data_IF_938878679527
#
_entry.id   IF_938878679527
#
_cell.length_a   1.000
_cell.length_b   1.000
_cell.length_c   1.000
_cell.angle_alpha   90.00
_cell.angle_beta   90.00
_cell.angle_gamma   90.00
#
_symmetry.space_group_name_H-M   'P 1'
#
loop_
_entity.id
_entity.type
_entity.pdbx_description
1 polymer ?
#
# COMPACT_ATOMS: atom_id res chain seq x y z
N UNK A 1 25.24 -25.05 16.87
CA UNK A 1 24.90 -23.60 16.88
C UNK A 1 25.04 -22.90 14.95
N UNK A 2 24.22 -22.15 14.68
CA UNK A 2 24.23 -21.51 13.20
C UNK A 2 24.85 -20.42 13.45
N UNK A 3 25.70 -20.41 12.36
CA UNK A 3 26.87 -18.92 12.19
C UNK A 3 26.56 -17.90 11.80
N UNK A 4 24.75 -17.81 11.42
CA UNK A 4 24.23 -16.37 10.98
C UNK A 4 23.22 -15.78 12.52
N UNK A 5 23.21 -15.00 12.35
CA UNK A 5 21.70 -14.14 13.29
C UNK A 5 20.71 -14.36 12.18
N UNK A 6 19.96 -14.81 13.05
CA UNK A 6 18.52 -15.00 11.95
C UNK A 6 17.44 -14.47 13.30
N UNK A 7 16.70 -13.88 12.87
CA UNK A 7 15.22 -13.08 13.58
C UNK A 7 14.25 -13.76 13.19
N UNK A 8 13.42 -14.32 14.46
CA UNK A 8 12.10 -14.71 13.98
C UNK A 8 11.33 -14.49 12.77
N UNK A 9 10.29 -14.85 12.35
CA UNK A 9 9.06 -14.59 11.76
C UNK A 9 8.45 -13.65 12.36
N UNK A 10 8.06 -13.69 13.44
CA UNK A 10 6.88 -12.95 14.98
C UNK A 10 8.04 -11.80 14.72
N UNK A 11 9.01 -11.80 15.17
CA UNK A 11 9.89 -10.34 15.12
C UNK A 11 9.73 -9.98 14.03
N UNK A 12 9.72 -10.17 13.08
CA UNK A 12 10.48 -9.48 11.70
C UNK A 12 9.02 -8.74 11.40
N UNK A 13 7.90 -9.51 11.35
CA UNK A 13 6.50 -8.30 11.02
C UNK A 13 6.17 -8.02 12.07
N UNK A 14 6.40 -7.80 13.19
CA UNK A 14 6.63 -6.91 14.11
C UNK A 14 7.30 -5.92 14.03
N UNK A 15 8.26 -5.97 13.72
CA UNK A 15 9.35 -4.90 13.24
C UNK A 15 8.72 -4.17 12.02
N UNK A 16 8.60 -4.58 10.89
CA UNK A 16 8.27 -4.25 9.71
C UNK A 16 6.49 -3.29 10.03
N UNK A 17 5.85 -3.99 10.98
CA UNK A 17 4.83 -3.20 11.22
C UNK A 17 5.03 -2.14 12.21
N UNK A 18 5.62 -1.96 13.03
CA UNK A 18 5.99 -1.00 13.84
C UNK A 18 6.41 -0.01 12.94
N UNK A 19 7.55 -0.02 12.08
CA UNK A 19 8.29 0.76 11.08
C UNK A 19 6.86 1.21 10.26
N UNK A 20 5.91 0.78 9.79
CA UNK A 20 5.01 1.03 9.29
C UNK A 20 3.76 2.11 9.91
N UNK A 21 3.76 1.90 11.21
CA UNK A 21 2.84 2.29 12.27
C UNK A 21 3.65 3.93 12.55
N UNK A 22 4.75 3.70 12.70
CA UNK A 22 5.87 4.61 13.28
C UNK A 22 6.00 5.78 11.69
N UNK A 23 5.88 5.66 10.49
CA UNK A 23 6.45 6.75 9.72
C UNK A 23 5.47 6.43 8.50
N UNK A 24 5.16 5.35 8.17
CA UNK A 24 4.12 5.03 7.13
C UNK A 24 2.70 5.72 6.91
N UNK A 25 2.28 5.66 8.58
CA UNK A 25 0.78 6.41 8.22
C UNK A 25 0.85 7.82 8.40
N UNK A 26 1.42 8.29 9.52
CA UNK A 26 1.72 9.34 9.75
C UNK A 26 2.19 10.33 8.37
N UNK A 27 3.15 9.78 7.48
CA UNK A 27 3.62 10.68 5.94
C UNK A 27 2.36 10.61 5.04
N UNK A 28 1.22 9.48 5.15
CA UNK A 28 0.00 9.50 4.52
C UNK A 28 -0.89 10.02 5.11
N UNK A 29 -1.29 10.29 6.37
CA UNK A 29 -2.32 11.60 7.12
C UNK A 29 -1.51 12.88 6.86
N UNK A 30 0.06 13.30 6.84
CA UNK A 30 0.58 14.11 6.21
C UNK A 30 0.11 14.50 4.93
N UNK A 31 -0.34 13.72 3.58
CA UNK A 31 -0.42 13.93 2.38
C UNK A 31 -2.06 13.75 2.56
N UNK A 32 -2.75 13.97 3.35
CA UNK A 32 -4.37 14.21 3.29
C UNK A 32 -5.04 12.41 3.64
N UNK A 33 -4.49 11.46 3.30
CA UNK A 33 -5.05 10.41 3.11
C UNK A 33 -5.82 10.52 4.76
N UNK A 34 -6.70 9.73 4.64
CA UNK A 34 -7.72 8.54 5.99
C UNK A 34 -7.47 7.46 6.13
N UNK A 35 -7.59 6.79 7.49
CA UNK A 35 -7.81 5.80 7.49
C UNK A 35 -8.62 5.22 8.81
N UNK A 36 -9.45 4.44 8.98
CA UNK A 36 -10.10 3.17 8.28
C UNK A 36 -11.30 4.26 6.94
N UNK A 37 -10.79 3.55 6.02
CA UNK A 37 -12.09 4.02 4.61
C UNK A 37 -13.28 3.63 4.94
N UNK A 38 -13.43 1.77 4.99
CA UNK A 38 -14.30 1.33 4.75
C UNK A 38 -15.09 0.34 6.20
N UNK A 39 -15.77 -0.02 6.36
CA UNK A 39 -16.44 -0.81 7.19
C UNK A 39 -15.80 -2.04 7.44
N UNK A 40 -14.63 -1.92 7.40
CA UNK A 40 -13.77 -3.01 7.67
C UNK A 40 -13.25 -3.33 9.06
N UNK A 41 -13.19 -4.49 9.53
CA UNK A 41 -12.85 -4.68 11.02
C UNK A 41 -11.65 -4.87 11.02
N UNK A 42 -10.43 -5.08 10.08
CA UNK A 42 -9.28 -5.62 10.24
C UNK A 42 -7.88 -4.50 9.84
N UNK A 43 -8.73 -3.07 9.74
CA UNK A 43 -7.37 -1.78 9.23
C UNK A 43 -6.13 -1.81 10.78
N UNK A 44 -5.61 -2.40 10.73
CA UNK A 44 -4.34 -2.16 11.65
C UNK A 44 -4.16 -3.23 12.82
N UNK A 45 -4.93 -4.17 11.82
CA UNK A 45 -5.58 -5.64 13.54
C UNK A 45 -4.86 -6.82 12.65
N UNK A 46 -4.05 -7.68 13.45
CA UNK A 46 -3.60 -8.72 13.05
C UNK A 46 -4.94 -9.73 12.54
N UNK A 47 -4.57 -10.15 11.08
CA UNK A 47 -5.69 -10.79 10.97
C UNK A 47 -5.28 -12.16 10.50
N UNK A 48 -5.58 -13.24 10.68
CA UNK A 48 -5.56 -14.78 11.08
C UNK A 48 -5.28 -14.98 9.51
N UNK A 49 -6.46 -15.29 8.83
CA UNK A 49 -6.62 -15.76 7.54
C UNK A 49 -5.53 -15.20 6.75
N UNK A 50 -4.72 -14.06 6.27
CA UNK A 50 -3.88 -13.33 5.99
C UNK A 50 -2.44 -13.49 7.28
N UNK A 51 -1.86 -13.93 8.15
CA UNK A 51 -0.89 -14.18 8.86
C UNK A 51 -0.51 -12.95 9.03
N UNK A 52 -1.55 -11.74 8.90
CA UNK A 52 -0.62 -10.61 9.15
C UNK A 52 -1.31 -9.01 9.21
N UNK A 53 -1.25 -7.96 8.45
CA UNK A 53 -1.47 -6.84 9.24
C UNK A 53 -1.67 -6.33 7.88
N UNK A 54 -3.10 -5.37 7.98
CA UNK A 54 -3.57 -4.79 6.41
C UNK A 54 -4.23 -3.53 6.75
N UNK A 55 -4.05 -2.30 5.99
CA UNK A 55 -3.90 -1.28 6.39
C UNK A 55 -4.69 -0.55 4.78
N UNK A 56 -5.68 0.40 5.23
CA UNK A 56 -6.49 0.84 3.99
C UNK A 56 -6.68 2.25 4.14
N UNK A 57 -6.32 3.18 3.04
CA UNK A 57 -6.38 4.66 3.18
C UNK A 57 -6.63 4.95 2.18
N UNK A 58 -7.68 6.15 1.58
CA UNK A 58 -8.29 7.13 0.88
C UNK A 58 -7.83 8.10 1.11
N UNK A 59 -7.67 9.01 0.17
CA UNK A 59 -8.43 10.59 -0.32
C UNK A 59 -8.87 10.52 -1.19
N UNK A 60 -9.67 12.05 -1.47
CA UNK A 60 -10.38 12.31 -2.46
C UNK A 60 -9.71 13.39 -3.20
N UNK A 61 -9.63 13.41 -4.40
CA UNK A 61 -9.39 14.10 -5.03
C UNK A 61 -10.60 15.06 -6.24
N UNK A 62 -10.43 16.55 -6.09
CA UNK A 62 -11.48 16.68 -7.02
C UNK A 62 -13.35 16.39 -6.84
N UNK A 63 -13.48 15.90 -5.78
CA UNK A 63 -14.64 15.23 -5.29
C UNK A 63 -14.70 13.71 -6.20
N UNK A 64 -14.13 13.45 -7.30
CA UNK A 64 -14.29 12.70 -8.48
C UNK A 64 -13.16 11.53 -8.20
N UNK A 65 -12.09 11.66 -7.62
CA UNK A 65 -10.95 10.51 -7.90
C UNK A 65 -10.70 10.44 -6.71
N UNK A 66 -11.04 8.59 -6.10
CA UNK A 66 -11.17 8.11 -4.92
C UNK A 66 -9.07 7.28 -4.86
N UNK A 67 -8.37 8.15 -4.61
CA UNK A 67 -7.01 7.89 -4.26
C UNK A 67 -6.88 6.59 -3.32
N UNK A 68 -6.72 5.33 -3.31
CA UNK A 68 -6.68 4.12 -2.70
C UNK A 68 -5.13 3.79 -2.14
N UNK A 69 -4.69 3.35 -1.12
CA UNK A 69 -3.46 2.98 -0.62
C UNK A 69 -3.94 1.76 0.04
N UNK A 70 -3.47 0.91 -0.78
CA UNK A 70 -3.39 -0.58 -0.03
C UNK A 70 -2.30 -1.15 0.89
N UNK A 71 -1.89 -1.50 2.01
CA UNK A 71 -0.48 -2.37 2.77
C UNK A 71 -0.87 -3.25 3.55
N UNK A 72 -0.06 -4.11 2.84
CA UNK A 72 -0.14 -5.46 3.17
C UNK A 72 1.70 -5.65 4.23
N UNK A 73 1.29 -6.05 5.53
CA UNK A 73 2.48 -6.93 6.25
C UNK A 73 2.40 -8.54 6.45
N UNK A 74 2.57 -8.94 5.98
CA UNK A 74 2.57 -10.85 6.18
C UNK A 74 4.01 -11.46 6.88
N UNK A 75 3.20 -12.49 7.60
CA UNK A 75 4.15 -13.20 8.48
C UNK A 75 4.72 -14.28 7.17
N UNK A 76 6.26 -14.20 7.07
CA UNK A 76 7.10 -15.14 6.45
C UNK A 76 7.60 -14.38 5.11
N UNK A 77 7.17 -13.39 4.85
CA UNK A 77 7.57 -12.01 4.05
C UNK A 77 8.76 -11.28 4.85
N UNK A 78 9.54 -11.02 3.68
CA UNK A 78 10.58 -9.59 3.88
C UNK A 78 10.46 -8.24 3.91
N UNK A 79 9.24 -7.54 2.89
CA UNK A 79 8.69 -6.90 2.58
C UNK A 79 7.20 -6.50 3.14
N UNK A 80 6.93 -4.74 3.28
CA UNK A 80 5.85 -4.14 2.97
C UNK A 80 5.35 -4.24 2.03
N UNK A 81 4.50 -4.53 1.17
CA UNK A 81 3.84 -4.69 -0.05
C UNK A 81 2.60 -2.98 0.13
N UNK A 82 3.35 -1.93 -0.71
CA UNK A 82 1.93 -0.89 -1.07
C UNK A 82 1.85 -0.99 -2.04
N UNK A 83 0.48 -1.18 -2.40
CA UNK A 83 0.03 -1.01 -3.23
C UNK A 83 -0.74 0.50 -3.84
N UNK A 84 -1.15 0.89 -4.58
CA UNK A 84 -1.55 2.06 -4.82
C UNK A 84 -2.81 1.57 -5.99
N UNK A 85 -4.25 2.43 -6.22
CA UNK A 85 -4.84 2.15 -7.06
C UNK A 85 -6.07 3.83 -7.16
N UNK A 86 -6.27 3.78 -7.88
CA UNK A 86 -7.12 5.35 -7.99
C UNK A 86 -8.62 4.97 -9.05
N UNK A 87 -9.66 4.93 -8.44
CA UNK A 87 -10.91 5.34 -9.05
C UNK A 87 -11.36 6.26 -9.56
N UNK A 88 -12.43 6.52 -10.44
CA UNK A 88 -13.27 7.30 -10.11
C UNK A 88 -14.76 7.08 -10.49
N UNK A 89 -15.13 7.98 -8.89
CA UNK A 89 -16.36 7.49 -8.41
C UNK A 89 -17.18 8.09 -8.79
N UNK A 90 -19.04 7.51 -9.18
CA UNK A 90 -19.73 8.24 -9.66
C UNK A 90 -20.86 7.53 -8.77
N UNK A 91 -21.70 8.21 -8.35
CA UNK A 91 -22.09 9.70 -8.05
C UNK A 91 -21.04 10.63 -7.68
N UNK A 92 -20.30 11.34 -7.81
CA UNK A 92 -19.52 12.08 -6.86
C UNK A 92 -19.48 12.48 -5.64
N UNK A 93 -18.16 11.79 -4.59
CA UNK A 93 -18.11 11.85 -3.10
C UNK A 93 -17.81 13.82 -2.89
N UNK A 94 -19.04 13.76 -1.69
CA UNK A 94 -18.21 15.05 -0.61
C UNK A 94 -17.19 14.71 0.22
N UNK A 95 -16.96 13.87 0.40
CA UNK A 95 -15.96 13.27 1.93
C UNK A 95 -15.90 11.50 1.43
N UNK A 96 -14.98 10.82 1.41
CA UNK A 96 -14.04 9.96 1.85
C UNK A 96 -14.84 9.48 3.10
N UNK A 97 -15.36 9.81 4.25
CA UNK A 97 -15.87 9.14 5.06
C UNK A 97 -17.44 8.80 4.89
N UNK A 98 -17.65 9.16 3.50
CA UNK A 98 -18.99 8.22 2.87
C UNK A 98 -18.72 6.65 2.83
N UNK A 99 -18.06 6.86 2.56
CA UNK A 99 -17.22 5.34 2.27
C UNK A 99 -17.40 4.32 3.58
N UNK A 100 -17.43 4.56 5.47
CA UNK A 100 -17.09 4.07 6.07
C UNK A 100 -18.66 3.43 6.24
N UNK A 101 -19.67 3.48 5.59
CA UNK A 101 -20.92 2.21 5.68
C UNK A 101 -20.55 0.95 4.96
N UNK A 102 -19.40 1.04 3.84
CA UNK A 102 -19.67 0.32 2.90
C UNK A 102 -17.97 -1.09 3.19
N UNK A 103 -18.39 -2.10 2.68
CA UNK A 103 -17.40 -3.30 2.83
C UNK A 103 -16.65 -2.57 2.09
N UNK A 104 -16.06 -2.58 1.09
CA UNK A 104 -15.00 -2.07 -0.05
C UNK A 104 -14.68 -2.81 -0.30
N UNK A 105 -15.09 -4.07 -0.34
CA UNK A 105 -14.54 -5.28 -0.87
C UNK A 105 -14.39 -5.21 -2.34
N UNK A 106 -15.51 -4.80 -3.56
CA UNK A 106 -15.09 -4.64 -4.77
C UNK A 106 -14.04 -3.59 -5.21
N UNK A 107 -13.34 -2.90 -4.46
CA UNK A 107 -12.52 -2.17 -5.01
C UNK A 107 -10.93 -3.01 -4.82
N UNK A 108 -10.82 -4.12 -4.21
CA UNK A 108 -10.16 -4.89 -4.04
C UNK A 108 -9.74 -6.05 -5.12
N UNK A 109 -10.88 -6.27 -5.58
CA UNK A 109 -10.91 -7.69 -6.14
C UNK A 109 -10.96 -7.11 -7.83
N UNK A 110 -10.83 -8.29 -9.18
CA UNK A 110 -11.19 -8.06 -10.27
C UNK A 110 -12.88 -7.45 -10.59
N UNK A 111 -12.93 -6.30 -11.61
CA UNK A 111 -11.60 -6.23 -12.46
C UNK A 111 -10.80 -5.13 -11.53
N UNK A 112 -11.17 -4.54 -10.73
CA UNK A 112 -10.60 -3.33 -10.26
C UNK A 112 -9.54 -3.81 -9.37
N UNK A 113 -8.83 -4.69 -9.43
CA UNK A 113 -7.42 -4.69 -9.11
C UNK A 113 -6.38 -5.22 -10.11
N UNK A 114 -6.85 -4.97 -11.38
CA UNK A 114 -6.23 -5.09 -12.06
C UNK A 114 -5.17 -3.49 -12.82
N UNK A 115 -6.07 -2.87 -12.06
CA UNK A 115 -4.83 -1.24 -12.27
C UNK A 115 -4.29 -1.19 -10.92
N UNK A 116 -4.04 -1.87 -9.83
CA UNK A 116 -3.38 -1.81 -8.90
C UNK A 116 -1.99 -1.76 -9.35
N UNK A 117 -0.98 -0.82 -8.69
CA UNK A 117 0.44 -0.96 -8.63
C UNK A 117 1.32 -0.65 -7.79
N UNK A 118 2.02 -2.10 -7.48
CA UNK A 118 2.57 -2.17 -6.34
C UNK A 118 4.04 -1.18 -6.19
N UNK A 119 3.96 -0.25 -5.46
CA UNK A 119 5.28 0.84 -5.19
C UNK A 119 6.65 -0.12 -5.13
N UNK A 120 7.65 0.75 -6.04
CA UNK A 120 8.90 0.27 -6.10
C UNK A 120 8.68 -0.92 -7.06
N UNK A 121 8.27 -1.83 -7.46
CA UNK A 121 8.08 -2.49 -8.53
C UNK A 121 7.38 -2.15 -10.00
N UNK A 122 6.28 -2.36 -10.09
CA UNK A 122 5.36 -1.86 -11.01
C UNK A 122 5.22 -0.71 -11.55
N UNK A 123 5.57 0.47 -10.67
CA UNK A 123 6.36 1.66 -11.26
C UNK A 123 7.65 2.30 -11.95
N UNK A 124 8.63 1.01 -11.59
CA UNK A 124 9.81 1.08 -12.73
C UNK A 124 9.44 1.22 -13.85
N UNK A 125 10.25 1.94 -14.94
CA UNK A 125 10.90 2.61 -16.23
C UNK A 125 11.75 1.77 -16.93
N UNK A 126 12.56 1.46 -15.89
CA UNK A 126 14.22 0.77 -16.56
C UNK A 126 13.91 -0.69 -16.67
N UNK A 127 15.39 -1.00 -18.02
CA UNK A 127 15.38 -2.27 -17.99
C UNK A 127 15.30 -3.36 -16.98
N UNK A 128 14.80 -4.31 -17.30
CA UNK A 128 14.35 -5.21 -15.94
C UNK A 128 15.36 -6.17 -15.16
N UNK A 129 16.98 -5.82 -15.66
CA UNK A 129 18.07 -6.02 -14.77
C UNK A 129 18.43 -5.06 -14.50
N UNK A 130 18.34 -3.34 -14.49
CA UNK A 130 18.75 -2.61 -13.67
C UNK A 130 17.53 -2.35 -12.20
N UNK A 131 16.19 -3.27 -12.31
CA UNK A 131 15.25 -3.22 -11.47
C UNK A 131 15.94 -4.04 -10.04
N UNK A 132 16.68 -5.23 -10.62
CA UNK A 132 16.80 -5.59 -9.47
C UNK A 132 18.30 -5.80 -8.85
N UNK A 133 18.84 -4.65 -9.30
CA UNK A 133 20.33 -4.32 -8.85
C UNK A 133 20.44 -2.91 -7.90
N UNK A 134 19.41 -1.94 -8.89
CA UNK A 134 19.65 -0.53 -8.22
C UNK A 134 18.22 -0.43 -7.24
N UNK A 135 16.62 -0.85 -7.76
CA UNK A 135 16.25 -0.14 -6.81
C UNK A 135 15.58 -0.61 -5.61
N UNK A 136 15.86 -0.01 -4.51
CA UNK A 136 15.30 -0.28 -3.32
C UNK A 136 13.93 -0.88 -3.36
N UNK A 137 13.65 -2.01 -3.13
CA UNK A 137 12.06 -2.53 -2.45
C UNK A 137 11.67 -2.52 -1.57
N UNK A 138 10.36 -1.87 -0.65
CA UNK A 138 10.22 -1.79 1.17
C UNK A 138 10.48 -3.36 1.12
N UNK A 139 11.80 -3.77 1.50
CA UNK A 139 12.07 -5.17 1.67
C UNK A 139 13.11 -5.13 3.09
N UNK A 140 13.50 -5.65 4.11
CA UNK A 140 14.43 -6.02 4.60
C UNK A 140 15.42 -7.22 4.02
N UNK A 141 16.62 -6.33 3.20
CA UNK A 141 17.49 -6.68 2.92
C UNK A 141 18.10 -8.04 3.67
N UNK A 142 19.17 -8.82 2.95
CA UNK A 142 20.21 -9.81 3.66
C UNK A 142 20.90 -8.97 4.28
N UNK A 143 21.17 -9.96 5.82
CA UNK A 143 21.56 -9.51 6.92
C UNK A 143 21.98 -10.79 7.25
N UNK A 144 23.60 -10.38 8.32
CA UNK A 144 24.51 -12.09 8.66
C UNK A 144 24.17 -11.44 10.32
N UNK A 145 23.93 -10.59 11.27
CA UNK A 145 24.31 -10.29 12.58
C UNK A 145 23.73 -10.15 12.59
N UNK A 146 22.83 -8.74 13.94
CA UNK A 146 22.30 -8.38 14.62
C UNK A 146 22.31 -6.88 14.22
N UNK A 147 23.50 -6.37 14.27
CA UNK A 147 23.77 -5.30 13.96
C UNK A 147 23.49 -5.28 12.50
N UNK A 148 23.55 -5.87 11.52
CA UNK A 148 22.99 -5.46 10.07
C UNK A 148 21.59 -5.63 10.16
N UNK A 149 20.98 -6.53 10.65
CA UNK A 149 19.63 -6.53 11.03
C UNK A 149 18.89 -5.17 11.34
N UNK A 150 19.13 -4.75 12.61
CA UNK A 150 19.05 -3.24 12.44
C UNK A 150 19.74 -1.82 12.05
N UNK A 151 20.43 -2.22 11.01
CA UNK A 151 20.99 -1.32 9.72
C UNK A 151 19.72 -1.15 9.16
N UNK A 152 19.41 -2.59 8.08
CA UNK A 152 18.58 -2.92 7.47
C UNK A 152 17.01 -2.31 7.82
N UNK A 153 16.70 -2.53 9.12
CA UNK A 153 15.52 -1.60 9.67
C UNK A 153 15.44 -0.18 9.33
N UNK A 154 16.53 0.12 9.69
CA UNK A 154 16.76 1.71 9.69
C UNK A 154 16.36 2.09 8.06
N UNK A 155 17.39 1.25 7.36
CA UNK A 155 17.19 1.22 5.60
C UNK A 155 15.49 1.55 5.45
N UNK A 156 15.41 0.77 5.72
CA UNK A 156 13.47 0.25 5.22
C UNK A 156 12.44 1.51 5.57
N UNK A 157 12.80 1.63 6.94
CA UNK A 157 11.75 2.53 7.94
C UNK A 157 12.31 3.69 6.91
N UNK A 158 13.64 4.69 6.71
CA UNK A 158 13.86 6.20 5.91
C UNK A 158 13.08 5.70 4.47
N UNK A 159 13.25 4.63 3.68
CA UNK A 159 12.56 4.58 2.07
C UNK A 159 10.82 4.55 2.61
N UNK A 160 10.62 4.00 3.57
CA UNK A 160 9.41 4.21 3.84
C UNK A 160 8.74 5.43 4.06
N UNK A 161 9.37 6.00 4.89
CA UNK A 161 9.17 7.19 5.33
C UNK A 161 9.39 8.52 4.30
N UNK A 162 9.92 8.43 3.36
CA UNK A 162 10.52 9.06 2.03
C UNK A 162 9.70 8.94 1.00
N UNK A 163 8.78 7.64 0.41
CA UNK A 163 7.98 7.49 -0.30
C UNK A 163 6.44 7.45 0.05
N UNK A 164 6.61 7.95 1.16
CA UNK A 164 4.87 7.86 1.63
C UNK A 164 5.15 9.42 1.77
N UNK A 165 5.90 10.16 2.48
CA UNK A 165 6.00 11.64 1.67
C UNK A 165 5.80 12.16 0.48
N UNK A 166 6.42 11.50 -0.47
CA UNK A 166 6.42 11.99 -1.66
C UNK A 166 5.51 10.90 -2.82
N UNK A 167 4.52 10.43 -2.20
CA UNK A 167 3.34 9.52 -2.76
C UNK A 167 2.25 10.27 -3.86
N UNK A 168 2.32 11.25 -4.09
CA UNK A 168 2.06 12.05 -5.68
C UNK A 168 3.17 12.43 -6.44
N UNK A 169 4.38 11.15 -6.45
CA UNK A 169 5.45 11.02 -7.58
C UNK A 169 4.83 9.49 -8.17
N UNK A 170 4.64 8.66 -7.16
CA UNK A 170 3.71 7.50 -7.76
C UNK A 170 2.27 7.69 -8.36
N UNK A 171 1.26 8.57 -7.75
CA UNK A 171 0.44 8.74 -8.20
C UNK A 171 0.29 9.35 -9.44
N UNK A 172 1.20 10.48 -9.62
CA UNK A 172 1.38 10.76 -11.05
C UNK A 172 2.29 9.20 -11.92
N UNK A 173 3.20 8.98 -11.63
CA UNK A 173 3.37 7.43 -12.55
C UNK A 173 2.22 6.74 -12.39
N UNK A 174 1.17 6.45 -11.61
CA UNK A 174 -0.25 5.46 -11.93
C UNK A 174 -0.85 5.95 -13.14
N UNK A 175 -1.27 7.43 -13.33
CA UNK A 175 -1.83 8.27 -13.78
C UNK A 175 -1.11 8.00 -15.90
N UNK A 176 0.35 7.55 -15.54
CA UNK A 176 0.68 6.80 -16.77
C UNK A 176 0.92 5.66 -17.44
N UNK A 177 0.44 4.68 -16.64
CA UNK A 177 0.19 3.58 -16.54
C UNK A 177 -1.12 3.37 -17.14
N UNK A 178 -1.89 3.59 -16.42
CA UNK A 178 -3.27 3.15 -15.99
C UNK A 178 -4.37 4.17 -16.24
N UNK A 179 -5.72 4.23 -16.49
CA UNK A 179 -6.95 4.59 -16.64
C UNK A 179 -7.78 4.13 -15.15
N UNK A 180 -7.85 5.06 -14.12
CA UNK A 180 -9.32 4.89 -13.19
C UNK A 180 -10.65 3.96 -14.16
N UNK A 181 -11.07 2.93 -13.06
CA UNK A 181 -12.39 2.71 -13.51
C UNK A 181 -13.13 3.40 -13.02
N UNK A 182 -14.29 3.77 -13.20
CA UNK A 182 -15.50 4.42 -12.96
C UNK A 182 -15.92 3.28 -11.93
N UNK A 183 -16.35 3.56 -11.07
CA UNK A 183 -16.87 2.76 -9.95
C UNK A 183 -18.34 3.47 -8.90
N UNK A 184 -18.93 2.88 -8.77
CA UNK A 184 -19.99 3.55 -7.37
C UNK A 184 -19.13 3.17 -5.74
N UNK A 185 -20.16 3.45 -5.01
CA UNK A 185 -19.48 3.93 -3.94
C UNK A 185 -19.62 2.05 -2.73
N UNK A 186 -19.63 1.12 -3.57
CA UNK A 186 -19.62 -0.23 -3.50
C UNK A 186 -18.13 -0.81 -3.72
N UNK A 187 -17.98 -0.18 -5.37
CA UNK A 187 -16.66 -0.54 -5.78
C UNK A 187 -17.50 -1.15 -7.42
N UNK A 188 -18.61 -1.68 -7.22
CA UNK A 188 -18.93 -1.70 -8.82
C UNK A 188 -18.37 -0.78 -9.58
N UNK A 189 -18.22 -1.68 -10.90
CA UNK A 189 -17.96 -1.48 -12.22
C UNK A 189 -19.34 -0.39 -12.76
N UNK A 190 -19.03 0.40 -13.04
CA UNK A 190 -20.51 1.35 -13.86
C UNK A 190 -19.75 1.69 -15.16
N UNK A 191 -20.75 0.60 -15.74
CA UNK A 191 -20.13 0.88 -17.71
C UNK A 191 -21.32 1.66 -17.87
N UNK A 192 -20.88 2.96 -18.55
CA UNK A 192 -21.10 3.93 -19.17
C UNK A 192 -21.85 3.27 -20.70
N UNK A 193 -22.89 2.89 -20.61
CA UNK A 193 -23.51 2.69 -21.92
C UNK A 193 -24.12 3.73 -22.32
N UNK A 194 -22.93 3.82 -23.41
CA UNK A 194 -23.10 4.90 -24.57
C UNK A 194 -24.11 5.13 -25.23
N UNK A 195 -25.23 5.84 -24.66
CA UNK A 195 -26.46 6.09 -25.37
C UNK A 195 -25.69 7.26 -26.87
#
# INVERSE_FOLDING_TARGET
MGLFYKVSNKQSLKDRNQIFKEVGIPALEDNGFIHPVFKTSWDGQYNHSIKGYCYEFARLQQNRYLESINTYILSGESRIQIYLNIFEISPQLESVTELNKYDGLNFSIPPNNITRMLLRSDDYKGPPIFYMIFLPEHKIGNYYTKAGYETKLKKLKILIQLDMKNINKFIKRWHELHKPNITDYEGNIINNISM
#
